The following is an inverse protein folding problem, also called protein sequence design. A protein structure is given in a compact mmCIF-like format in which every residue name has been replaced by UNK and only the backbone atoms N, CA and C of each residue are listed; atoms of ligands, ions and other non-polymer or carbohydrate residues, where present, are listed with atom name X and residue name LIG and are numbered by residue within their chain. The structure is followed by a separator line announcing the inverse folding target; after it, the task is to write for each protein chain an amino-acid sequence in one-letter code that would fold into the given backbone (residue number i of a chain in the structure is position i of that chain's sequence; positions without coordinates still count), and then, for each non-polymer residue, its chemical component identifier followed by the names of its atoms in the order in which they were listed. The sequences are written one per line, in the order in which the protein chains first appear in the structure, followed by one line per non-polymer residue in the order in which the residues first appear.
data_IF_890407643233
#
_entry.id   IF_890407643233
#
_cell.length_a   1.000
_cell.length_b   1.000
_cell.length_c   1.000
_cell.angle_alpha   90.00
_cell.angle_beta   90.00
_cell.angle_gamma   90.00
#
_symmetry.space_group_name_H-M   'P 1'
#
loop_
_entity.id
_entity.type
_entity.pdbx_description
1 polymer ?
#
# COMPACT_ATOMS: atom_id res chain seq x y z
N UNK A 1 9.28 -38.22 -42.66
CA UNK A 1 8.11 -37.52 -42.30
C UNK A 1 8.92 -36.67 -41.26
N UNK A 2 8.43 -35.60 -41.35
CA UNK A 2 8.88 -34.48 -40.86
C UNK A 2 8.42 -34.56 -39.03
N UNK A 3 9.17 -34.41 -37.99
CA UNK A 3 9.59 -34.10 -37.13
C UNK A 3 8.26 -33.42 -36.02
N UNK A 4 7.28 -33.27 -35.20
CA UNK A 4 6.71 -32.33 -34.66
C UNK A 4 7.36 -31.12 -34.65
N UNK A 5 8.42 -31.22 -34.17
CA UNK A 5 9.21 -29.88 -34.04
C UNK A 5 9.76 -29.07 -35.48
N UNK A 6 10.12 -29.88 -36.67
CA UNK A 6 10.41 -29.01 -37.65
C UNK A 6 8.55 -28.65 -38.41
N UNK A 7 7.66 -29.19 -38.07
CA UNK A 7 6.38 -28.77 -38.61
C UNK A 7 5.65 -28.15 -37.65
N UNK A 8 6.54 -27.61 -36.60
CA UNK A 8 5.95 -26.60 -35.65
C UNK A 8 6.06 -24.80 -36.39
N UNK A 9 7.81 -25.43 -36.40
CA UNK A 9 8.46 -24.30 -36.30
C UNK A 9 8.45 -23.46 -38.11
N UNK A 10 8.33 -24.85 -39.38
CA UNK A 10 7.80 -24.48 -40.36
C UNK A 10 6.18 -23.63 -40.58
N UNK A 11 5.77 -24.21 -39.42
CA UNK A 11 4.16 -23.38 -39.59
C UNK A 11 3.77 -21.90 -38.63
N UNK A 12 5.17 -21.60 -37.80
CA UNK A 12 5.31 -20.23 -37.10
C UNK A 12 5.86 -19.51 -37.93
N UNK A 13 6.82 -19.86 -38.75
CA UNK A 13 7.89 -18.75 -39.33
C UNK A 13 6.98 -17.85 -40.83
N UNK A 14 5.94 -18.84 -40.85
CA UNK A 14 5.10 -18.12 -41.76
C UNK A 14 3.90 -17.00 -41.49
N UNK A 15 3.74 -16.34 -40.22
CA UNK A 15 2.81 -15.82 -39.10
C UNK A 15 3.77 -14.65 -38.99
N UNK A 16 3.13 -13.09 -39.47
CA UNK A 16 3.40 -12.34 -38.84
C UNK A 16 2.93 -12.00 -37.58
N UNK A 17 3.62 -11.14 -36.88
CA UNK A 17 2.51 -10.55 -35.45
C UNK A 17 1.51 -9.34 -36.35
N UNK A 18 0.17 -9.58 -35.36
CA UNK A 18 -0.62 -8.60 -35.26
C UNK A 18 -0.76 -7.04 -34.81
N UNK A 19 -0.88 -6.24 -35.37
CA UNK A 19 -0.77 -4.85 -34.77
C UNK A 19 -1.07 -5.00 -33.64
N UNK A 20 -0.82 -4.09 -32.61
CA UNK A 20 -1.68 -3.88 -31.29
C UNK A 20 -2.59 -2.80 -31.61
N UNK A 21 -3.78 -2.95 -30.84
CA UNK A 21 -5.01 -2.34 -30.50
C UNK A 21 -4.78 -1.96 -29.24
N UNK A 22 -5.55 -1.02 -28.85
CA UNK A 22 -5.80 -0.27 -27.37
C UNK A 22 -7.63 -0.48 -27.40
N UNK A 23 -7.42 -1.18 -26.02
CA UNK A 23 -8.90 -1.82 -25.80
C UNK A 23 -9.51 -1.02 -24.22
N UNK A 24 -10.73 -1.27 -24.02
CA UNK A 24 -11.13 -1.09 -22.72
C UNK A 24 -10.44 -2.37 -21.52
N UNK A 25 -10.40 -2.01 -20.15
CA UNK A 25 -10.08 -3.17 -19.48
C UNK A 25 -10.98 -3.98 -19.35
N UNK A 26 -12.25 -3.72 -19.54
CA UNK A 26 -13.24 -5.20 -19.97
C UNK A 26 -13.11 -5.84 -20.91
N UNK A 27 -12.30 -5.45 -22.20
CA UNK A 27 -12.28 -6.50 -23.24
C UNK A 27 -10.79 -7.01 -23.47
N UNK A 28 -10.27 -6.79 -21.81
CA UNK A 28 -9.04 -7.24 -22.23
C UNK A 28 -8.79 -8.70 -21.70
N UNK A 29 -9.21 -9.24 -21.03
CA UNK A 29 -9.48 -10.62 -21.15
C UNK A 29 -9.37 -11.43 -21.76
N UNK A 30 -7.96 -12.34 -21.71
CA UNK A 30 -7.71 -13.32 -22.96
C UNK A 30 -7.22 -13.08 -23.73
N UNK A 31 -6.91 -11.45 -23.79
CA UNK A 31 -5.70 -10.58 -24.73
C UNK A 31 -4.18 -11.11 -24.38
N UNK A 32 -3.06 -10.67 -25.09
CA UNK A 32 -1.89 -11.08 -25.00
C UNK A 32 -1.75 -9.19 -25.17
N UNK A 33 -0.69 -8.85 -23.46
CA UNK A 33 0.10 -7.62 -23.52
C UNK A 33 0.70 -7.06 -25.11
N UNK A 34 0.72 -5.88 -25.57
CA UNK A 34 1.79 -5.59 -26.83
C UNK A 34 2.84 -5.32 -25.87
N UNK A 35 2.98 -4.82 -25.02
CA UNK A 35 4.15 -4.31 -24.77
C UNK A 35 4.11 -4.12 -22.89
N UNK A 36 5.11 -3.50 -22.31
CA UNK A 36 5.18 -3.58 -20.74
C UNK A 36 4.07 -2.58 -20.46
N UNK A 37 3.56 -2.79 -19.32
CA UNK A 37 3.50 -2.14 -18.25
C UNK A 37 3.40 -1.37 -17.48
N UNK A 38 4.14 0.03 -16.93
CA UNK A 38 4.94 0.97 -16.43
C UNK A 38 3.92 1.18 -15.11
N UNK A 39 4.00 1.69 -14.48
CA UNK A 39 2.84 2.36 -13.16
C UNK A 39 3.91 3.95 -12.95
N UNK A 40 2.38 4.15 -13.50
CA UNK A 40 2.53 5.95 -13.44
C UNK A 40 2.44 6.98 -12.09
N UNK A 41 2.36 5.78 -11.19
CA UNK A 41 2.38 6.42 -9.64
C UNK A 41 3.01 5.40 -8.41
N UNK A 42 3.34 5.64 -7.44
CA UNK A 42 3.51 5.04 -6.50
C UNK A 42 2.22 4.85 -5.43
N UNK A 43 2.29 3.51 -5.58
CA UNK A 43 1.05 3.05 -4.35
C UNK A 43 1.48 2.30 -3.33
N UNK A 44 0.87 1.96 -1.76
CA UNK A 44 0.12 3.71 -1.51
C UNK A 44 1.51 4.96 -1.96
N UNK A 45 0.79 5.88 -1.83
CA UNK A 45 1.23 6.88 -2.54
C UNK A 45 2.18 8.16 -1.39
N UNK A 46 1.50 7.72 0.07
CA UNK A 46 2.26 8.15 1.61
C UNK A 46 2.52 6.75 1.93
N UNK A 47 3.13 7.14 3.72
CA UNK A 47 3.08 5.76 4.21
C UNK A 47 1.72 6.05 4.93
N UNK A 48 1.76 4.73 4.96
CA UNK A 48 0.15 4.42 5.67
C UNK A 48 0.22 3.36 6.77
N UNK A 49 -1.00 3.09 7.33
CA UNK A 49 -1.58 2.15 8.74
C UNK A 49 -1.81 0.87 7.86
N UNK A 50 -0.80 -0.08 8.19
CA UNK A 50 -0.97 -1.87 7.84
C UNK A 50 -2.28 -2.32 8.79
N UNK A 51 -2.15 -1.49 9.88
CA UNK A 51 -2.97 -2.06 11.46
C UNK A 51 -3.81 -1.09 11.98
N UNK A 52 -4.68 -1.20 12.61
CA UNK A 52 -5.22 -0.38 13.25
C UNK A 52 -4.08 -0.32 14.80
N UNK A 53 -4.31 0.67 15.07
CA UNK A 53 -3.20 1.22 16.40
C UNK A 53 -3.19 2.85 17.13
N UNK A 54 -2.14 2.58 17.26
CA UNK A 54 -1.76 4.22 17.41
C UNK A 54 -0.08 4.59 17.04
N UNK A 55 -0.44 5.82 15.97
CA UNK A 55 0.76 6.64 15.05
C UNK A 55 1.48 7.09 16.33
N UNK A 56 2.59 6.55 16.52
CA UNK A 56 3.56 7.70 17.77
C UNK A 56 4.79 8.04 17.47
N UNK A 57 5.71 8.44 17.94
CA UNK A 57 7.11 8.79 18.09
C UNK A 57 8.09 7.75 18.84
N UNK A 58 8.60 6.65 18.22
CA UNK A 58 9.70 5.95 18.40
C UNK A 58 10.11 6.39 19.51
N UNK A 59 10.61 7.85 19.83
CA UNK A 59 11.62 8.39 21.00
C UNK A 59 10.71 8.50 22.32
N UNK A 60 9.23 8.22 21.94
CA UNK A 60 8.91 8.40 23.40
C UNK A 60 7.72 7.03 23.55
N UNK A 61 9.02 5.71 23.42
CA UNK A 61 9.21 4.50 23.73
C UNK A 61 10.15 4.30 24.40
N UNK A 62 10.62 4.67 25.28
CA UNK A 62 11.56 4.28 26.09
C UNK A 62 11.69 3.99 27.36
N UNK A 63 9.83 3.76 27.96
CA UNK A 63 9.77 2.56 28.90
C UNK A 63 9.58 1.35 28.38
N UNK A 64 8.98 0.47 29.69
CA UNK A 64 8.24 -0.55 28.80
C UNK A 64 6.87 -0.87 28.72
N UNK A 65 6.14 0.26 29.48
CA UNK A 65 4.87 0.49 29.23
C UNK A 65 5.02 2.41 29.27
N UNK A 66 5.21 3.15 28.25
CA UNK A 66 5.26 4.30 28.20
C UNK A 66 3.41 5.13 28.16
N UNK A 67 3.01 5.97 28.81
CA UNK A 67 1.43 6.52 28.50
C UNK A 67 2.05 7.89 27.96
N UNK A 68 1.26 8.17 26.66
CA UNK A 68 0.94 8.70 25.95
C UNK A 68 -0.13 9.52 25.96
N UNK A 69 -0.61 11.04 25.59
CA UNK A 69 -1.96 11.59 25.52
C UNK A 69 -2.24 10.95 23.62
N UNK A 70 -3.84 10.99 23.87
CA UNK A 70 -4.47 10.71 22.15
C UNK A 70 -4.49 11.99 22.28
N UNK A 71 -4.30 12.87 20.75
CA UNK A 71 -4.33 14.37 20.78
C UNK A 71 -5.53 13.97 19.61
N UNK A 72 -6.35 12.90 19.06
CA UNK A 72 -6.74 12.99 17.57
C UNK A 72 -7.00 11.47 17.17
N UNK A 73 -7.83 11.24 15.75
CA UNK A 73 -7.73 10.38 14.92
C UNK A 73 -7.73 10.72 13.67
N UNK A 74 -6.55 10.05 12.98
CA UNK A 74 -6.26 9.81 11.15
C UNK A 74 -6.97 8.10 10.91
N UNK A 75 -7.69 8.67 9.53
CA UNK A 75 -8.77 7.61 9.19
C UNK A 75 -8.40 7.78 7.37
N UNK A 76 -8.77 6.84 6.76
CA UNK A 76 -8.16 6.74 5.73
C UNK A 76 -9.44 7.65 5.03
N UNK A 77 -8.70 8.85 3.78
CA UNK A 77 -9.39 9.84 3.52
C UNK A 77 -9.52 11.18 4.66
N UNK A 78 -9.22 10.63 5.39
CA UNK A 78 -9.15 12.14 6.96
C UNK A 78 -8.06 11.96 7.83
N UNK A 79 -6.72 13.01 7.03
CA UNK A 79 -5.34 12.51 8.43
C UNK A 79 -6.21 14.01 9.45
N UNK A 80 -5.45 13.64 10.71
CA UNK A 80 -5.52 14.16 11.32
C UNK A 80 -4.08 15.69 11.33
N UNK A 81 -4.82 16.70 11.47
CA UNK A 81 -4.57 18.10 11.30
C UNK A 81 -2.78 18.25 12.06
N UNK A 82 -3.56 18.09 13.33
CA UNK A 82 -2.39 18.40 14.40
C UNK A 82 -1.07 17.28 14.34
N UNK A 83 0.39 17.82 14.14
CA UNK A 83 1.04 16.95 14.55
C UNK A 83 1.75 16.30 15.41
N UNK A 84 1.85 15.07 15.65
CA UNK A 84 2.33 14.01 16.89
C UNK A 84 3.38 14.42 17.56
N UNK A 85 3.17 15.29 18.70
CA UNK A 85 4.53 15.52 19.24
C UNK A 85 4.86 14.45 20.46
N UNK A 86 5.88 15.39 21.22
CA UNK A 86 6.55 14.24 22.51
C UNK A 86 5.16 14.06 23.91
N UNK A 87 5.33 13.10 23.96
CA UNK A 87 4.37 12.74 25.00
C UNK A 87 2.65 12.34 23.98
N UNK A 88 3.09 12.22 23.07
CA UNK A 88 1.15 12.42 22.61
C UNK A 88 1.32 11.15 21.66
N UNK A 89 0.10 10.62 21.31
CA UNK A 89 -0.20 9.76 20.09
C UNK A 89 -1.48 10.11 19.12
N UNK A 90 -1.45 9.65 17.92
CA UNK A 90 -2.83 9.75 17.67
C UNK A 90 -3.66 8.69 17.12
N UNK A 91 -5.14 7.71 17.39
CA UNK A 91 -5.45 6.68 17.53
C UNK A 91 -5.06 6.73 15.40
N UNK A 92 -5.28 5.83 14.93
CA UNK A 92 -4.79 5.71 13.53
C UNK A 92 -5.43 4.30 12.54
N UNK A 93 -6.03 4.30 11.91
CA UNK A 93 -7.35 3.16 11.13
C UNK A 93 -6.59 3.10 10.09
N UNK A 94 -6.40 1.59 9.67
CA UNK A 94 -5.74 0.47 8.28
C UNK A 94 -6.44 1.33 7.50
N UNK A 95 -4.79 2.07 6.52
CA UNK A 95 -5.02 2.33 5.45
C UNK A 95 -4.83 4.39 5.19
N UNK A 96 -5.07 4.55 6.79
CA UNK A 96 -4.81 6.44 7.07
C UNK A 96 -3.54 6.13 6.80
N UNK A 97 -3.30 7.59 6.36
CA UNK A 97 -2.04 8.24 6.29
C UNK A 97 -1.36 8.41 7.21
N UNK A 98 -0.13 8.80 8.17
CA UNK A 98 0.58 8.54 9.02
C UNK A 98 0.38 10.31 9.14
N UNK A 99 0.38 10.50 10.31
CA UNK A 99 0.17 12.15 10.77
C UNK A 99 1.78 12.55 11.16
N UNK A 100 1.67 13.58 10.58
CA UNK A 100 2.88 14.30 11.11
C UNK A 100 3.85 14.47 12.44
N UNK A 101 4.91 14.29 12.26
CA UNK A 101 5.43 13.73 13.47
C UNK A 101 5.72 12.28 14.24
N UNK A 102 4.62 11.66 13.83
CA UNK A 102 4.65 10.44 14.06
C UNK A 102 5.75 9.37 13.17
N UNK A 103 6.58 8.55 13.44
CA UNK A 103 7.50 7.65 12.94
C UNK A 103 7.43 6.17 12.85
N UNK A 104 6.13 5.75 13.81
CA UNK A 104 5.90 4.04 14.80
C UNK A 104 4.14 4.35 14.35
N UNK A 105 4.02 2.95 14.57
CA UNK A 105 2.69 2.89 14.74
C UNK A 105 2.58 1.13 15.57
N UNK A 106 2.03 1.68 17.24
CA UNK A 106 2.21 0.42 17.67
C UNK A 106 0.33 -0.19 17.54
N UNK A 107 0.18 -1.81 17.47
CA UNK A 107 -1.12 -2.36 17.26
C UNK A 107 -1.92 -1.75 18.59
N UNK A 108 -3.38 -1.77 18.34
CA UNK A 108 -3.77 -1.13 19.58
C UNK A 108 -3.97 -2.59 20.37
N UNK A 109 -3.81 -4.39 20.00
CA UNK A 109 -3.64 -5.15 20.63
C UNK A 109 -2.77 -5.32 21.61
N UNK A 110 -1.18 -4.12 21.62
CA UNK A 110 -0.78 -3.82 22.26
C UNK A 110 -0.67 -2.77 23.15
N UNK A 111 -1.88 -2.38 23.46
CA UNK A 111 -2.05 -1.30 24.09
C UNK A 111 -3.10 -1.31 24.77
N UNK A 112 -3.47 -0.23 26.19
CA UNK A 112 -4.50 -0.08 26.93
C UNK A 112 -4.37 1.04 26.92
N UNK A 113 -6.05 1.27 26.54
CA UNK A 113 -7.11 2.56 26.38
C UNK A 113 -7.62 3.30 27.89
N UNK A 114 -7.36 4.12 28.37
CA UNK A 114 -8.08 4.70 29.75
C UNK A 114 -8.11 6.63 28.76
N UNK A 115 -9.28 6.43 28.82
CA UNK A 115 -9.50 7.69 28.25
C UNK A 115 -9.25 8.36 27.37
N UNK A 116 -8.64 9.87 27.39
CA UNK A 116 -7.13 9.97 25.87
C UNK A 116 -5.83 9.42 26.74
N UNK A 117 -5.60 8.62 27.21
CA UNK A 117 -4.31 7.82 27.34
C UNK A 117 -4.06 6.12 26.99
#
# INVERSE_FOLDING_TARGET
MLSVTEALEKVTAGVDLLPAEQVSLGDALGRVLAEDVTSTLTHPPAAVSAMDGYAVRWADLTEDKPVLTVIGESAAGHILDDAVGPGQAARIFTGAALPEGADTIVIQEDTERDGDR
#
